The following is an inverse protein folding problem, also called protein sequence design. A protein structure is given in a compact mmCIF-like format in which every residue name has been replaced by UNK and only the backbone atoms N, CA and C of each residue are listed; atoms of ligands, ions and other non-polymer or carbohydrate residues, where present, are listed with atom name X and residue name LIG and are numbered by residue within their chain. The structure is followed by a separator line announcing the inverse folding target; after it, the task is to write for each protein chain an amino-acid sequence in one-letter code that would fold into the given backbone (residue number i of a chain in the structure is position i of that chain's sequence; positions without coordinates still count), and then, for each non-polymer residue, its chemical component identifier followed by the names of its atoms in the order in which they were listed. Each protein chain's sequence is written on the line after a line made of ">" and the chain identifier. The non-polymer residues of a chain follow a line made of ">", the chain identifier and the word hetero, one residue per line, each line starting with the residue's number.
data_IF_271594641732
#
_entry.id   IF_271594641732
#
_cell.length_a   1.000
_cell.length_b   1.000
_cell.length_c   1.000
_cell.angle_alpha   90.00
_cell.angle_beta   90.00
_cell.angle_gamma   90.00
#
_symmetry.space_group_name_H-M   'P 1'
#
loop_
_entity.id
_entity.type
_entity.pdbx_description
1 polymer ?
#
# COMPACT_ATOMS: atom_id res chain seq x y z
N UNK A 1 8.93 -2.59 50.23
CA UNK A 1 8.24 -2.68 49.17
C UNK A 1 8.89 -1.71 47.58
N UNK A 2 9.34 -2.61 46.96
CA UNK A 2 10.11 -2.55 45.83
C UNK A 2 9.77 -1.55 44.60
N UNK A 3 10.25 -0.44 44.95
CA UNK A 3 10.19 1.20 43.59
C UNK A 3 10.51 0.05 42.32
N UNK A 4 9.41 0.00 41.67
CA UNK A 4 9.51 -0.69 40.03
C UNK A 4 9.81 1.09 39.45
N UNK A 5 10.81 1.19 38.67
CA UNK A 5 10.79 2.92 38.22
C UNK A 5 10.75 2.79 36.56
N UNK A 6 9.95 1.28 35.79
CA UNK A 6 9.56 1.72 34.78
C UNK A 6 7.98 1.77 34.73
N UNK A 7 7.64 2.60 35.28
CA UNK A 7 6.21 2.72 34.71
C UNK A 7 6.14 3.77 33.63
N UNK A 8 6.39 3.32 32.01
CA UNK A 8 6.21 4.11 30.95
C UNK A 8 4.64 4.44 30.83
N UNK A 9 4.60 5.73 31.29
CA UNK A 9 3.26 6.31 31.32
C UNK A 9 2.64 6.38 29.62
N UNK A 10 1.75 5.65 29.58
CA UNK A 10 1.15 6.17 28.40
C UNK A 10 0.16 7.53 27.96
N UNK A 11 0.25 8.27 27.67
CA UNK A 11 0.10 9.66 27.38
C UNK A 11 -0.80 10.44 25.94
N UNK A 12 -1.83 11.22 25.76
CA UNK A 12 -2.24 11.39 24.48
C UNK A 12 -0.81 11.93 23.88
N UNK A 13 0.27 12.07 23.60
CA UNK A 13 1.04 12.38 23.09
C UNK A 13 1.90 10.99 22.75
N UNK A 14 1.52 9.73 22.95
CA UNK A 14 2.09 8.58 22.61
C UNK A 14 0.90 8.10 21.64
N UNK A 15 -0.15 8.72 21.40
CA UNK A 15 -0.87 8.57 19.96
C UNK A 15 -0.41 9.69 18.97
N UNK A 16 -0.09 8.68 17.78
CA UNK A 16 0.14 9.11 16.27
C UNK A 16 -0.70 9.07 15.30
N UNK A 17 -1.35 10.01 14.55
CA UNK A 17 -2.05 10.14 13.36
C UNK A 17 -0.84 10.14 12.36
N UNK A 18 -1.21 9.11 11.39
CA UNK A 18 -0.60 9.45 10.32
C UNK A 18 -1.83 9.81 9.33
N UNK A 19 -1.00 11.04 8.86
CA UNK A 19 -1.90 11.92 7.50
C UNK A 19 -1.91 11.09 6.13
N UNK A 20 -3.01 11.19 5.45
CA UNK A 20 -2.65 10.76 3.75
C UNK A 20 -2.27 9.55 4.05
N UNK A 21 -1.53 9.49 2.90
CA UNK A 21 -0.27 8.29 2.17
C UNK A 21 0.15 7.83 3.16
N UNK A 22 0.78 8.64 4.49
CA UNK A 22 2.26 7.93 5.36
C UNK A 22 1.28 6.66 6.23
N UNK A 23 0.12 6.13 6.18
CA UNK A 23 -0.87 5.43 7.08
C UNK A 23 -0.21 4.21 6.03
N UNK A 24 -0.46 4.49 4.65
CA UNK A 24 -0.61 3.35 3.41
C UNK A 24 0.61 3.09 3.70
N UNK A 25 1.97 3.90 3.51
CA UNK A 25 3.06 3.77 3.15
C UNK A 25 3.97 3.13 4.51
N UNK A 26 3.42 3.11 5.64
CA UNK A 26 3.83 2.93 7.08
C UNK A 26 3.36 1.75 7.01
N UNK A 27 2.29 0.87 6.32
CA UNK A 27 1.36 -0.35 6.59
C UNK A 27 1.37 -0.94 5.51
N UNK A 28 2.12 -0.94 3.88
CA UNK A 28 1.94 -1.01 2.80
C UNK A 28 1.47 -2.86 3.09
N UNK A 29 1.97 -3.46 3.82
CA UNK A 29 1.50 -4.86 3.46
C UNK A 29 -0.32 -5.24 3.99
N UNK A 30 -0.92 -4.01 4.82
CA UNK A 30 -2.17 -3.82 4.99
C UNK A 30 -3.05 -3.55 3.71
N UNK A 31 -2.62 -3.23 2.79
CA UNK A 31 -3.24 -2.63 1.28
C UNK A 31 -3.05 -3.49 0.35
N UNK A 32 -2.04 -4.12 -0.03
CA UNK A 32 -1.59 -4.80 -0.92
C UNK A 32 -0.76 -6.04 -0.50
N UNK A 33 -1.52 -6.73 0.53
CA UNK A 33 -1.38 -8.29 1.20
C UNK A 33 0.20 -7.94 2.00
N UNK A 34 1.12 -8.15 1.24
CA UNK A 34 2.57 -8.23 1.53
C UNK A 34 3.89 -7.38 0.80
N UNK A 35 4.95 -7.26 1.41
CA UNK A 35 5.87 -6.35 0.27
C UNK A 35 6.93 -7.29 -0.47
N UNK A 36 6.45 -8.53 -0.70
CA UNK A 36 7.25 -8.95 -1.01
C UNK A 36 7.13 -9.08 -2.77
N UNK A 37 7.56 -10.66 -3.62
CA UNK A 37 6.76 -10.75 -5.15
C UNK A 37 5.64 -9.98 -5.12
N UNK A 38 4.67 -11.17 -4.26
CA UNK A 38 3.14 -10.73 -4.31
C UNK A 38 2.35 -9.57 -4.31
N UNK A 39 3.10 -8.78 -3.06
CA UNK A 39 2.55 -7.60 -3.06
C UNK A 39 3.15 -6.53 -4.36
N UNK A 40 4.50 -6.56 -4.64
CA UNK A 40 4.89 -6.32 -5.99
C UNK A 40 4.08 -6.35 -7.29
N UNK A 41 3.61 -7.48 -7.80
CA UNK A 41 2.66 -7.80 -8.61
C UNK A 41 1.15 -7.17 -8.49
N UNK A 42 0.79 -6.95 -6.97
CA UNK A 42 -0.36 -6.72 -7.01
C UNK A 42 -0.68 -5.21 -7.09
N UNK A 43 0.63 -4.69 -7.62
CA UNK A 43 0.31 -2.36 -7.66
C UNK A 43 0.19 -2.80 -9.07
N UNK A 44 0.65 -3.63 -10.25
CA UNK A 44 0.18 -4.19 -11.17
C UNK A 44 -1.06 -4.07 -11.31
N UNK A 45 -1.53 -4.93 -10.79
CA UNK A 45 -3.09 -5.90 -10.69
C UNK A 45 -4.10 -4.84 -10.69
N UNK A 46 -3.90 -3.99 -9.30
CA UNK A 46 -4.55 -2.72 -9.44
C UNK A 46 -5.00 -1.60 -10.53
N UNK A 47 -3.61 -1.80 -11.28
CA UNK A 47 -4.14 -0.25 -12.06
C UNK A 47 -4.89 -1.40 -13.49
N UNK A 48 -4.10 -2.66 -13.97
CA UNK A 48 -5.20 -3.63 -15.14
C UNK A 48 -6.53 -4.05 -14.50
N UNK A 49 -6.86 -3.51 -13.11
CA UNK A 49 -8.29 -3.96 -13.12
C UNK A 49 -8.95 -2.64 -13.30
N UNK A 50 -8.35 -1.38 -12.80
CA UNK A 50 -8.73 -0.16 -13.47
C UNK A 50 -9.30 0.14 -14.82
N UNK A 51 -8.26 -0.52 -15.21
CA UNK A 51 -8.07 -0.68 -16.76
C UNK A 51 -9.28 -1.40 -17.51
N UNK A 52 -9.26 -2.79 -16.86
CA UNK A 52 -10.62 -3.33 -17.18
C UNK A 52 -11.74 -3.00 -17.16
N UNK A 53 -11.47 -2.05 -15.86
CA UNK A 53 -12.99 -1.38 -15.48
C UNK A 53 -14.05 -0.47 -16.67
N UNK A 54 -13.04 -0.17 -17.51
CA UNK A 54 -13.19 1.07 -18.17
C UNK A 54 -13.72 0.07 -19.89
N UNK A 55 -12.83 -0.94 -19.65
CA UNK A 55 -13.34 -2.15 -20.98
C UNK A 55 -14.79 -2.84 -20.55
N UNK A 56 -15.30 -2.90 -19.54
CA UNK A 56 -16.37 -3.03 -19.25
C UNK A 56 -17.78 -1.77 -19.46
N UNK A 57 -17.01 -0.65 -19.07
CA UNK A 57 -18.05 0.28 -19.33
C UNK A 57 -17.89 0.73 -20.42
N UNK A 58 -17.11 0.31 -21.23
CA UNK A 58 -17.38 0.08 -23.10
C UNK A 58 -16.48 1.42 -23.53
N UNK A 59 -15.58 1.95 -22.91
CA UNK A 59 -14.64 3.18 -23.20
C UNK A 59 -13.41 2.79 -23.37
N UNK A 60 -12.69 1.36 -23.41
CA UNK A 60 -11.52 1.02 -23.34
C UNK A 60 -11.78 -0.52 -24.07
N UNK A 61 -10.82 -0.18 -25.36
CA UNK A 61 -10.93 -1.68 -26.20
C UNK A 61 -9.71 -2.10 -26.21
N UNK A 62 -8.39 -1.49 -25.79
CA UNK A 62 -6.90 -2.11 -25.63
C UNK A 62 -6.23 -2.00 -24.29
N UNK A 63 -5.77 -2.70 -23.64
CA UNK A 63 -4.69 -2.51 -22.54
C UNK A 63 -3.76 -3.09 -23.15
N UNK A 64 -2.51 -2.00 -23.04
CA UNK A 64 -0.98 -2.62 -23.25
C UNK A 64 -0.09 -2.17 -21.98
N UNK A 65 0.41 -3.39 -21.71
CA UNK A 65 1.73 -3.83 -20.64
C UNK A 65 2.94 -3.62 -20.99
N UNK A 66 3.66 -2.99 -20.46
CA UNK A 66 5.05 -2.82 -21.21
C UNK A 66 5.70 -3.09 -19.60
N UNK A 67 6.94 -4.01 -19.53
CA UNK A 67 7.98 -3.99 -18.31
C UNK A 67 8.94 -3.32 -19.17
N UNK A 68 9.59 -2.20 -18.57
CA UNK A 68 10.47 -1.33 -18.92
C UNK A 68 11.92 -2.16 -18.70
N UNK A 69 12.91 -1.55 -19.26
CA UNK A 69 14.75 -2.31 -18.90
C UNK A 69 15.32 -1.48 -17.71
N UNK A 70 14.27 -0.24 -16.78
CA UNK A 70 14.50 -0.07 -15.87
C UNK A 70 13.90 -1.21 -14.26
N UNK A 71 12.68 -1.62 -15.11
CA UNK A 71 11.91 -2.43 -13.70
C UNK A 71 10.81 -1.83 -13.88
N UNK A 72 10.28 -0.68 -14.34
CA UNK A 72 9.28 0.15 -13.84
C UNK A 72 8.57 -0.76 -14.65
N UNK A 73 6.91 -0.35 -15.11
CA UNK A 73 5.58 -1.35 -15.50
C UNK A 73 4.84 0.00 -16.25
N UNK A 74 4.21 0.13 -17.38
CA UNK A 74 3.62 1.12 -17.91
C UNK A 74 2.84 0.79 -18.87
#
# INVERSE_FOLDING_TARGET
>A
MANNPNKTSYTASDIQVLKDLEGVRKRASMYIGDTGVRGLHHLVYEIVDNSIDEVLAGFCNKIVIIINKDGSVT
#
